data_IF_739371962082
#
_entry.id   IF_739371962082
#
_cell.length_a   1.000
_cell.length_b   1.000
_cell.length_c   1.000
_cell.angle_alpha   90.00
_cell.angle_beta   90.00
_cell.angle_gamma   90.00
#
_symmetry.space_group_name_H-M   'P 1'
#
loop_
_entity.id
_entity.type
_entity.pdbx_description
1 polymer ?
#
# COMPACT_ATOMS: atom_id res chain seq x y z
N UNK A 1 18.06 -9.08 20.36
CA UNK A 1 17.74 -9.03 19.30
C UNK A 1 16.54 -7.95 18.74
N UNK A 2 16.14 -7.15 19.71
CA UNK A 2 15.14 -5.94 19.40
C UNK A 2 16.23 -4.75 19.01
N UNK A 3 17.05 -4.71 19.57
CA UNK A 3 18.00 -3.49 18.86
C UNK A 3 18.39 -3.59 17.69
N UNK A 4 18.81 -4.96 17.54
CA UNK A 4 19.29 -5.66 15.64
C UNK A 4 18.46 -4.51 14.99
N UNK A 5 16.83 -4.70 15.13
CA UNK A 5 15.87 -4.72 14.05
C UNK A 5 15.76 -3.37 14.08
N UNK A 6 15.36 -2.66 15.51
CA UNK A 6 15.42 -1.39 15.54
C UNK A 6 16.20 -0.25 14.55
N UNK A 7 17.65 -0.93 15.19
CA UNK A 7 18.44 0.00 14.24
C UNK A 7 18.18 -0.46 12.57
N UNK A 8 17.79 -1.39 12.44
CA UNK A 8 18.05 -1.62 10.70
C UNK A 8 16.53 -0.88 10.55
N UNK A 9 15.76 -0.51 10.83
CA UNK A 9 14.49 0.55 10.72
C UNK A 9 14.82 1.57 10.66
N UNK A 10 16.03 1.85 11.52
CA UNK A 10 16.28 3.54 11.66
C UNK A 10 17.47 3.80 10.79
N UNK A 11 18.19 3.07 10.38
CA UNK A 11 19.64 2.71 9.28
C UNK A 11 19.03 2.71 7.99
N UNK A 12 17.31 2.56 7.18
CA UNK A 12 16.94 2.96 6.59
C UNK A 12 17.11 4.01 5.48
N UNK A 13 18.05 4.46 4.48
CA UNK A 13 18.03 5.65 3.70
C UNK A 13 16.40 5.81 3.26
N UNK A 14 15.41 5.20 3.60
CA UNK A 14 14.10 5.85 3.21
C UNK A 14 13.52 6.09 3.93
N UNK A 15 13.99 6.62 5.06
CA UNK A 15 13.60 7.02 6.45
C UNK A 15 14.39 7.84 6.89
N UNK A 16 14.29 9.37 7.28
CA UNK A 16 15.05 10.29 8.13
C UNK A 16 14.54 10.45 9.16
N UNK A 17 15.43 10.27 10.78
CA UNK A 17 15.16 10.14 11.57
C UNK A 17 16.11 11.37 12.15
N UNK A 18 15.25 12.48 13.08
CA UNK A 18 16.14 13.37 13.83
C UNK A 18 15.22 13.76 15.06
N UNK A 19 16.28 13.90 16.36
CA UNK A 19 18.04 13.68 16.16
C UNK A 19 18.29 12.20 16.24
N UNK A 20 18.95 11.33 15.60
CA UNK A 20 19.72 10.47 16.09
C UNK A 20 20.97 10.62 17.15
N UNK A 21 21.09 11.64 17.01
CA UNK A 21 22.59 11.78 18.04
C UNK A 21 22.89 13.44 18.91
N UNK A 22 21.85 14.47 18.51
CA UNK A 22 22.20 15.93 18.88
C UNK A 22 21.29 15.81 20.37
N UNK A 23 21.22 16.70 21.00
CA UNK A 23 21.07 16.49 22.49
C UNK A 23 19.70 17.74 22.01
N UNK A 24 18.50 17.19 21.86
CA UNK A 24 17.21 17.89 22.29
C UNK A 24 17.06 16.33 23.25
N UNK A 25 17.07 16.35 24.56
CA UNK A 25 16.38 15.71 26.01
C UNK A 25 16.34 14.26 25.54
N UNK A 26 17.11 13.38 25.17
CA UNK A 26 16.56 12.34 24.72
C UNK A 26 15.22 11.43 25.17
N UNK A 27 14.29 11.32 24.13
CA UNK A 27 12.96 11.80 24.93
C UNK A 27 12.31 10.29 24.96
N UNK A 28 11.64 10.03 26.62
CA UNK A 28 12.32 8.89 27.65
C UNK A 28 10.78 7.79 26.91
N UNK A 29 10.76 6.98 26.61
CA UNK A 29 9.61 6.12 26.38
C UNK A 29 8.22 6.12 26.80
N UNK A 30 7.47 6.26 26.73
CA UNK A 30 5.98 6.32 27.46
C UNK A 30 5.09 5.28 26.45
N UNK A 31 4.39 4.65 27.69
CA UNK A 31 3.12 3.71 26.77
C UNK A 31 2.62 4.90 26.07
N UNK A 32 1.93 6.06 26.35
CA UNK A 32 1.42 7.24 25.77
C UNK A 32 2.27 7.74 24.72
N UNK A 33 1.74 7.63 23.19
CA UNK A 33 2.43 8.63 22.08
C UNK A 33 1.36 9.94 21.28
N UNK A 34 1.80 10.86 21.67
CA UNK A 34 1.11 11.68 20.95
C UNK A 34 1.86 12.53 19.58
N UNK A 35 1.51 11.64 18.61
CA UNK A 35 2.02 12.18 17.35
C UNK A 35 1.51 13.36 16.63
N UNK A 36 2.35 13.80 15.52
CA UNK A 36 1.91 15.13 14.85
C UNK A 36 2.37 15.16 13.28
N UNK A 37 1.62 15.50 12.48
CA UNK A 37 1.78 16.05 11.11
C UNK A 37 2.85 17.36 11.57
N UNK A 38 3.95 17.78 10.65
CA UNK A 38 4.70 18.87 10.70
C UNK A 38 4.02 19.90 9.37
N UNK A 39 3.27 19.77 8.43
CA UNK A 39 3.06 21.28 7.50
C UNK A 39 2.00 21.25 7.09
N UNK A 40 1.55 21.98 8.09
CA UNK A 40 -0.01 22.74 7.89
C UNK A 40 -0.59 21.88 9.63
N UNK A 41 0.05 21.45 10.11
CA UNK A 41 -0.20 21.22 11.42
C UNK A 41 0.50 21.62 12.60
N UNK A 42 1.99 21.44 13.09
CA UNK A 42 2.92 22.11 13.58
C UNK A 42 3.05 23.30 13.27
N UNK A 43 4.05 23.28 12.06
CA UNK A 43 4.45 24.35 11.77
C UNK A 43 2.81 24.95 10.08
N UNK A 44 2.93 26.24 10.08
CA UNK A 44 2.23 26.66 9.04
C UNK A 44 2.71 26.14 7.48
N UNK A 45 1.84 25.36 6.69
CA UNK A 45 1.98 25.32 5.54
C UNK A 45 2.55 26.75 4.57
N UNK A 46 3.59 26.74 3.77
CA UNK A 46 4.28 27.89 3.41
C UNK A 46 4.33 27.46 1.91
N UNK A 47 4.40 28.37 0.74
CA UNK A 47 4.54 28.37 -0.66
C UNK A 47 5.53 27.45 -0.98
N UNK A 48 5.65 26.72 -2.38
CA UNK A 48 7.10 26.53 -2.50
C UNK A 48 7.96 27.06 -2.90
N UNK A 49 7.75 28.24 -3.72
CA UNK A 49 8.44 30.04 -3.46
C UNK A 49 9.32 30.66 -2.62
N UNK A 50 8.54 29.63 -1.00
CA UNK A 50 8.86 30.51 0.37
C UNK A 50 10.46 30.23 0.49
N UNK A 51 11.61 30.91 1.16
CA UNK A 51 12.67 30.59 1.83
C UNK A 51 12.76 29.16 1.82
N UNK A 52 13.92 28.08 1.87
CA UNK A 52 13.94 26.49 2.47
C UNK A 52 14.09 26.63 3.97
N UNK A 53 14.42 27.90 4.94
CA UNK A 53 14.57 27.53 5.86
C UNK A 53 13.45 28.77 6.67
N UNK A 54 12.82 29.16 5.44
CA UNK A 54 11.12 29.79 6.20
C UNK A 54 10.58 29.10 7.22
N UNK A 55 10.26 29.23 7.70
CA UNK A 55 8.99 28.40 9.47
C UNK A 55 8.24 29.70 9.94
N UNK A 56 6.87 29.40 10.17
CA UNK A 56 6.29 29.27 11.40
C UNK A 56 5.43 28.36 12.29
N UNK A 57 5.11 29.04 13.50
CA UNK A 57 4.27 28.00 14.29
C UNK A 57 2.66 28.27 13.56
N UNK A 58 2.24 27.06 13.16
CA UNK A 58 1.27 27.13 12.74
C UNK A 58 -0.17 27.93 13.48
N UNK A 59 0.21 28.02 14.90
CA UNK A 59 -0.75 29.20 15.35
C UNK A 59 0.29 29.35 16.84
N UNK A 60 0.37 30.45 17.48
CA UNK A 60 0.75 30.64 18.88
C UNK A 60 1.03 29.84 19.93
N UNK A 61 -0.08 28.93 19.91
CA UNK A 61 -0.35 28.24 21.44
C UNK A 61 0.20 26.71 20.76
N UNK A 62 0.87 26.60 19.71
CA UNK A 62 1.96 25.24 19.38
C UNK A 62 2.83 24.76 20.48
N UNK A 63 3.85 25.92 20.85
CA UNK A 63 4.86 25.81 21.42
C UNK A 63 4.29 25.34 23.20
N UNK A 64 2.96 25.79 23.30
CA UNK A 64 2.59 25.59 25.18
C UNK A 64 1.88 24.50 25.01
N UNK A 65 1.03 23.76 23.95
CA UNK A 65 0.20 22.62 23.57
C UNK A 65 1.61 21.35 23.36
N UNK A 66 2.62 21.38 23.08
CA UNK A 66 3.67 20.23 22.68
C UNK A 66 4.12 19.66 24.39
N UNK A 67 4.50 21.43 24.95
CA UNK A 67 5.11 21.18 26.33
C UNK A 67 3.65 20.92 27.18
N UNK A 68 2.79 20.48 26.95
CA UNK A 68 1.36 20.19 27.80
C UNK A 68 1.42 18.92 27.36
N UNK A 69 1.49 18.58 26.31
CA UNK A 69 1.77 16.82 26.21
C UNK A 69 2.65 16.29 26.84
N UNK A 70 4.08 16.19 27.07
CA UNK A 70 5.22 16.03 27.17
C UNK A 70 4.86 16.04 29.21
N UNK A 71 4.45 17.20 30.02
CA UNK A 71 3.91 17.09 31.09
C UNK A 71 3.15 16.09 31.11
N UNK A 72 1.92 16.00 30.39
CA UNK A 72 1.17 14.69 30.60
C UNK A 72 1.56 13.26 30.19
N UNK A 73 2.51 13.58 30.50
CA UNK A 73 3.94 11.82 30.10
C UNK A 73 3.50 11.43 28.76
N UNK A 74 3.12 12.01 27.78
CA UNK A 74 3.12 11.79 26.30
C UNK A 74 4.90 11.78 25.61
N UNK A 75 5.27 10.47 24.85
CA UNK A 75 6.15 10.83 24.01
C UNK A 75 5.53 11.67 23.06
N UNK A 76 6.11 13.13 22.50
CA UNK A 76 6.30 13.65 21.47
C UNK A 76 6.74 13.29 20.49
N UNK A 77 5.94 12.39 19.29
CA UNK A 77 6.99 12.21 17.98
C UNK A 77 6.22 13.26 16.86
N UNK A 78 7.47 13.44 15.71
CA UNK A 78 6.29 13.99 14.29
C UNK A 78 6.81 13.12 13.51
N UNK A 79 5.52 12.60 12.44
CA UNK A 79 5.90 12.36 11.14
C UNK A 79 5.43 13.19 10.13
N UNK A 80 5.92 12.77 9.20
CA UNK A 80 5.42 13.61 7.87
C UNK A 80 6.36 13.42 6.43
N UNK A 81 5.54 13.17 5.26
CA UNK A 81 5.49 12.86 4.12
C UNK A 81 6.30 13.96 2.93
N UNK A 82 7.31 13.85 3.08
CA UNK A 82 8.97 14.06 2.44
C UNK A 82 9.34 13.63 0.95
N UNK A 83 8.84 12.98 0.04
CA UNK A 83 9.19 13.15 -1.06
C UNK A 83 9.92 14.06 -1.96
N UNK A 84 9.80 15.26 -2.14
CA UNK A 84 10.68 16.34 -2.25
C UNK A 84 12.42 16.06 -2.02
N UNK A 85 12.38 15.39 -0.83
CA UNK A 85 14.05 15.38 -0.54
C UNK A 85 14.49 14.53 -1.33
N UNK A 86 15.11 14.78 -2.44
CA UNK A 86 15.66 13.56 -3.74
C UNK A 86 16.93 14.02 -3.39
N UNK A 87 17.57 14.75 -2.80
CA UNK A 87 19.14 15.00 -2.90
C UNK A 87 19.58 15.49 -0.94
N UNK A 88 20.75 15.13 -1.06
CA UNK A 88 21.53 15.00 0.27
C UNK A 88 21.55 16.68 0.50
N UNK A 89 21.52 17.61 -0.39
CA UNK A 89 21.64 18.78 0.01
C UNK A 89 20.03 19.49 1.05
N UNK A 90 19.27 18.91 -0.30
CA UNK A 90 17.75 19.62 0.36
C UNK A 90 17.37 18.18 1.84
N UNK A 91 18.09 17.51 2.17
CA UNK A 91 17.90 16.89 3.27
C UNK A 91 18.83 17.86 4.31
N UNK A 92 20.23 17.79 4.07
CA UNK A 92 20.63 18.62 5.04
C UNK A 92 19.90 20.20 5.45
N UNK A 93 19.65 20.64 4.26
CA UNK A 93 18.38 22.08 4.10
C UNK A 93 17.43 21.88 5.28
N UNK A 94 17.16 20.95 5.24
CA UNK A 94 15.48 20.07 6.32
C UNK A 94 15.97 19.90 7.39
N UNK A 95 17.08 19.21 7.45
CA UNK A 95 17.49 19.09 8.99
C UNK A 95 17.74 19.99 9.66
N UNK A 96 18.61 21.27 8.90
CA UNK A 96 18.62 22.72 9.30
C UNK A 96 17.13 23.36 9.59
N UNK A 97 16.37 23.09 8.98
CA UNK A 97 15.02 23.75 9.06
C UNK A 97 14.51 23.04 10.26
N UNK A 98 14.30 21.94 10.68
CA UNK A 98 14.16 21.28 11.95
C UNK A 98 14.62 21.83 13.50
N UNK A 99 16.46 21.59 12.72
CA UNK A 99 17.29 22.41 14.00
C UNK A 99 16.11 23.80 15.13
N UNK A 100 16.15 24.65 13.68
CA UNK A 100 15.69 26.02 13.75
C UNK A 100 14.33 26.09 14.78
N UNK A 101 13.31 24.78 14.24
CA UNK A 101 12.16 24.63 15.20
C UNK A 101 12.59 24.07 16.62
N UNK A 102 13.46 23.43 16.68
CA UNK A 102 13.52 22.84 17.62
C UNK A 102 14.07 23.77 19.20
N UNK A 103 14.89 24.66 18.33
CA UNK A 103 15.61 25.72 18.95
C UNK A 103 14.49 26.85 19.42
N UNK A 104 13.29 26.95 18.78
CA UNK A 104 11.97 27.80 19.68
C UNK A 104 11.24 26.77 20.64
N UNK A 105 12.34 25.66 20.67
CA UNK A 105 10.85 24.74 22.02
C UNK A 105 12.06 23.48 22.55
N UNK A 106 13.10 24.31 23.60
CA UNK A 106 14.56 23.60 23.98
C UNK A 106 13.85 22.69 24.44
N UNK A 107 13.35 23.04 25.48
CA UNK A 107 12.07 22.07 26.43
C UNK A 107 11.17 21.37 26.15
N UNK A 108 10.78 21.12 25.01
CA UNK A 108 10.27 19.79 24.17
C UNK A 108 11.05 18.77 23.78
N UNK A 109 11.40 17.77 24.47
CA UNK A 109 11.57 16.56 23.69
C UNK A 109 10.92 15.87 22.60
N UNK A 110 11.66 15.81 21.88
CA UNK A 110 10.57 15.06 20.70
C UNK A 110 11.39 14.34 19.49
N UNK A 111 10.94 13.24 18.58
CA UNK A 111 11.84 12.30 17.67
C UNK A 111 10.40 13.03 16.40
N UNK A 112 11.60 13.07 15.22
CA UNK A 112 10.62 13.74 13.92
C UNK A 112 10.88 12.04 12.86
N UNK A 113 9.79 11.54 12.34
CA UNK A 113 10.10 10.56 11.02
C UNK A 113 9.87 10.92 9.66
N UNK A 114 10.38 11.22 8.64
CA UNK A 114 10.39 11.81 7.75
C UNK A 114 10.74 10.58 6.27
N UNK A 115 9.31 10.47 5.58
CA UNK A 115 9.31 9.29 4.65
C UNK A 115 9.68 10.41 3.28
N UNK A 116 10.89 9.71 2.90
CA UNK A 116 11.29 10.54 1.97
C UNK A 116 10.94 9.68 0.49
N UNK A 117 10.45 8.76 0.41
CA UNK A 117 10.19 7.93 -0.47
C UNK A 117 8.77 7.29 -0.59
N UNK A 118 8.07 6.98 -1.45
CA UNK A 118 6.57 6.39 -2.50
C UNK A 118 7.02 4.69 -1.90
N UNK A 119 6.82 4.57 -0.54
CA UNK A 119 7.30 3.11 0.08
C UNK A 119 6.25 2.87 1.32
N UNK A 120 6.24 2.09 2.56
CA UNK A 120 5.33 1.77 3.14
C UNK A 120 5.47 2.38 4.75
N UNK A 121 6.70 3.55 4.46
CA UNK A 121 6.68 4.95 5.37
C UNK A 121 6.04 6.15 4.75
N UNK A 122 5.37 6.04 3.44
CA UNK A 122 4.67 7.31 3.04
C UNK A 122 3.03 6.77 3.71
N UNK A 123 2.85 7.83 4.83
CA UNK A 123 1.54 7.92 5.22
C UNK A 123 0.76 8.08 3.85
N UNK A 124 -0.40 7.30 3.90
CA UNK A 124 -1.23 6.71 4.79
C UNK A 124 -0.89 5.07 5.35
N UNK A 125 0.18 4.85 4.63
CA UNK A 125 0.90 3.52 5.10
C UNK A 125 1.96 3.48 6.98
N UNK A 126 1.77 2.59 7.25
CA UNK A 126 1.83 2.32 8.67
C UNK A 126 3.20 2.05 9.11
N UNK A 127 4.61 1.97 7.90
CA UNK A 127 5.91 1.94 8.40
C UNK A 127 6.59 2.98 9.37
N UNK A 128 6.18 3.99 9.25
CA UNK A 128 6.71 5.12 10.60
C UNK A 128 6.01 4.75 11.73
N UNK A 129 5.03 4.16 12.02
CA UNK A 129 4.71 3.49 13.19
C UNK A 129 5.43 2.89 13.77
N UNK A 130 5.47 1.45 12.64
CA UNK A 130 6.24 0.50 13.31
C UNK A 130 7.60 0.66 13.59
N UNK A 131 8.20 2.30 12.78
CA UNK A 131 9.45 2.50 13.51
C UNK A 131 9.71 3.00 14.61
N UNK A 132 7.89 3.84 15.05
CA UNK A 132 7.99 4.20 16.43
C UNK A 132 8.07 3.43 17.48
N UNK A 133 6.61 2.19 17.45
CA UNK A 133 7.15 1.01 18.21
C UNK A 133 8.40 0.68 18.35
N UNK A 134 9.09 0.08 17.05
CA UNK A 134 10.48 -0.64 17.16
C UNK A 134 11.88 0.42 18.05
N UNK A 135 11.11 1.60 18.08
CA UNK A 135 12.08 2.51 19.06
C UNK A 135 11.89 3.12 20.49
N UNK A 136 10.57 2.68 20.64
CA UNK A 136 9.82 3.21 21.79
C UNK A 136 9.55 1.81 22.56
N UNK A 137 9.14 0.47 22.20
CA UNK A 137 8.96 -0.63 22.81
C UNK A 137 10.28 -1.13 23.15
N UNK A 138 9.84 -1.81 24.69
CA UNK A 138 10.49 -2.60 25.25
C UNK A 138 10.09 -3.92 25.51
N UNK A 139 10.52 -4.80 26.24
CA UNK A 139 10.04 -6.04 26.55
C UNK A 139 9.29 -5.71 27.81
N UNK A 140 9.32 -4.51 28.89
CA UNK A 140 8.22 -4.12 29.56
C UNK A 140 7.66 -2.83 29.27
N UNK A 141 8.01 -2.47 28.30
CA UNK A 141 6.72 -1.11 27.48
C UNK A 141 6.45 -1.31 26.28
N UNK A 142 5.01 -1.30 26.17
CA UNK A 142 4.21 -1.07 25.38
C UNK A 142 3.72 -0.34 25.15
N UNK A 143 3.05 0.04 23.52
CA UNK A 143 2.54 1.24 22.67
C UNK A 143 0.76 1.14 23.72
N UNK A 144 0.31 1.84 24.44
CA UNK A 144 -1.19 1.79 24.42
C UNK A 144 -1.75 2.78 23.32
N UNK A 145 -2.21 2.50 22.43
CA UNK A 145 -3.26 2.97 21.22
C UNK A 145 -4.33 3.62 21.42
N UNK A 146 -5.07 3.36 22.71
CA UNK A 146 -5.94 3.92 22.98
C UNK A 146 -5.95 4.84 23.56
N UNK A 147 -4.79 5.31 24.38
CA UNK A 147 -4.22 6.58 25.38
C UNK A 147 -3.44 7.15 24.55
N UNK A 148 -3.19 7.03 23.31
CA UNK A 148 -2.21 7.72 22.08
C UNK A 148 -2.92 8.11 21.31
N UNK A 149 -2.67 9.22 20.57
CA UNK A 149 -3.00 9.79 19.20
C UNK A 149 -2.46 10.46 18.39
N UNK A 150 -3.10 10.85 17.34
CA UNK A 150 -2.35 11.20 15.77
C UNK A 150 -2.83 12.48 15.95
N UNK A 151 -2.48 14.24 15.19
CA UNK A 151 -2.98 15.44 14.90
C UNK A 151 -2.25 15.27 13.86
N UNK A 152 -3.46 15.78 12.46
CA UNK A 152 -2.76 16.36 11.69
C UNK A 152 -3.62 16.92 10.67
N UNK A 153 -3.36 17.63 9.40
CA UNK A 153 -4.48 18.39 8.79
C UNK A 153 -4.88 17.93 7.08
N UNK A 154 -4.46 16.85 7.03
CA UNK A 154 -5.30 16.55 6.03
C UNK A 154 -6.02 15.24 6.50
N UNK A 155 -7.15 15.75 6.87
CA UNK A 155 -8.40 15.00 7.65
C UNK A 155 -9.48 14.72 6.06
N UNK A 156 -9.54 15.25 5.08
CA UNK A 156 -10.74 14.55 4.32
C UNK A 156 -11.96 15.56 4.74
N UNK A 157 -11.89 16.80 4.92
CA UNK A 157 -12.65 17.60 5.89
C UNK A 157 -13.69 18.14 4.67
N UNK A 158 -14.48 18.48 4.48
CA UNK A 158 -15.66 18.76 3.74
C UNK A 158 -16.27 19.63 4.06
N UNK A 159 -16.71 21.84 3.27
CA UNK A 159 -17.22 21.91 4.01
C UNK A 159 -18.69 23.45 3.47
N UNK A 160 -19.43 21.86 3.07
CA UNK A 160 -20.82 22.39 2.54
C UNK A 160 -21.41 23.41 2.70
N UNK A 161 -21.96 24.01 1.71
CA UNK A 161 -22.78 25.47 1.82
C UNK A 161 -21.44 26.71 2.32
N UNK A 162 -20.14 26.36 2.20
CA UNK A 162 -18.95 27.34 2.35
C UNK A 162 -18.26 27.78 0.94
N UNK A 163 -17.59 29.13 0.91
CA UNK A 163 -16.46 29.42 0.10
C UNK A 163 -15.09 28.53 0.58
N UNK A 164 -15.32 27.15 1.63
CA UNK A 164 -14.08 27.28 2.10
C UNK A 164 -13.77 25.71 1.30
N UNK A 165 -12.86 25.97 0.47
CA UNK A 165 -12.04 24.69 0.20
C UNK A 165 -12.47 23.40 1.04
N UNK A 166 -12.67 22.52 0.41
CA UNK A 166 -12.42 20.88 0.98
C UNK A 166 -10.87 20.52 1.32
N UNK A 167 -10.46 19.67 2.36
CA UNK A 167 -8.96 19.27 2.47
C UNK A 167 -9.13 18.35 0.89
N UNK A 168 -7.44 18.92 0.51
CA UNK A 168 -6.97 17.42 -0.93
C UNK A 168 -7.00 15.78 -0.67
N UNK A 169 -6.63 15.70 0.65
CA UNK A 169 -6.76 14.47 1.18
C UNK A 169 -7.21 14.00 2.59
N UNK A 170 -7.18 12.79 2.17
CA UNK A 170 -7.99 12.38 3.90
C UNK A 170 -6.33 11.88 4.44
N UNK A 171 -5.46 11.79 3.86
CA UNK A 171 -3.52 11.09 4.20
C UNK A 171 -3.72 10.45 6.02
N UNK A 172 -3.66 11.54 6.77
CA UNK A 172 -3.69 11.66 7.46
C UNK A 172 -4.59 10.86 8.58
N UNK A 173 -6.09 11.24 8.45
CA UNK A 173 -7.28 10.35 9.48
C UNK A 173 -6.84 9.07 8.75
N UNK A 174 -6.42 8.94 7.47
CA UNK A 174 -6.45 7.32 6.64
C UNK A 174 -5.25 6.62 7.93
N UNK A 175 -4.19 7.37 7.50
CA UNK A 175 -2.97 6.68 8.62
C UNK A 175 -3.25 6.71 10.04
N UNK A 176 -4.09 7.71 11.00
CA UNK A 176 -4.41 7.14 11.97
C UNK A 176 -5.52 5.76 12.65
N UNK A 177 -6.29 5.86 11.49
CA UNK A 177 -7.11 4.43 11.06
C UNK A 177 -6.63 3.17 11.05
N UNK A 178 -5.37 3.26 9.91
CA UNK A 178 -4.40 2.02 9.96
C UNK A 178 -3.50 1.83 11.42
N UNK A 179 -3.30 2.61 11.87
CA UNK A 179 -2.51 2.39 12.86
C UNK A 179 -3.06 1.97 14.27
N UNK A 180 -4.80 2.32 14.30
CA UNK A 180 -5.66 2.13 15.10
C UNK A 180 -5.79 2.94 16.36
N UNK A 181 -5.19 4.41 16.29
CA UNK A 181 -5.16 5.81 17.47
C UNK A 181 -6.36 6.38 17.16
N UNK A 182 -6.78 7.58 18.47
CA UNK A 182 -7.60 8.02 17.93
C UNK A 182 -6.74 9.21 16.79
N UNK A 183 -7.47 9.90 16.17
CA UNK A 183 -7.54 11.42 15.32
C UNK A 183 -8.02 12.39 15.70
N UNK A 184 -7.18 13.66 15.98
CA UNK A 184 -7.72 14.70 15.69
C UNK A 184 -7.20 15.79 14.78
N UNK A 185 -7.68 16.78 14.44
CA UNK A 185 -7.43 17.87 13.36
C UNK A 185 -6.84 19.21 14.48
N UNK A 186 -5.11 19.90 13.60
CA UNK A 186 -5.00 21.03 14.39
C UNK A 186 -6.34 21.75 15.48
N UNK A 187 -7.11 22.40 14.50
CA UNK A 187 -7.83 23.20 15.44
C UNK A 187 -8.47 22.56 16.85
N UNK A 188 -9.22 21.40 16.27
CA UNK A 188 -9.66 20.63 17.66
C UNK A 188 -8.41 20.04 18.80
N UNK A 189 -7.32 20.10 18.35
CA UNK A 189 -6.32 19.97 19.57
C UNK A 189 -6.05 21.08 19.89
N UNK A 190 -5.24 21.94 19.11
CA UNK A 190 -4.30 23.27 19.51
C UNK A 190 -5.18 24.42 20.15
N UNK A 191 -6.91 24.31 19.49
CA UNK A 191 -7.54 25.11 19.77
C UNK A 191 -8.87 25.25 20.70
N UNK A 192 -8.85 23.73 20.43
CA UNK A 192 -9.92 23.31 21.54
C UNK A 192 -11.70 23.27 21.00
N UNK A 193 -11.12 23.79 19.30
CA UNK A 193 -12.48 23.69 18.73
C UNK A 193 -13.13 22.20 18.54
N UNK A 194 -14.44 22.38 18.37
CA UNK A 194 -15.20 20.94 18.02
C UNK A 194 -15.08 20.36 17.06
N UNK A 195 -15.38 18.60 16.61
CA UNK A 195 -15.26 17.99 15.92
C UNK A 195 -15.66 18.35 14.34
N UNK A 196 -14.61 18.44 13.16
CA UNK A 196 -15.21 18.70 12.31
C UNK A 196 -16.56 17.96 11.37
N UNK A 197 -17.37 18.40 11.66
CA UNK A 197 -18.67 17.51 11.15
C UNK A 197 -19.14 16.92 9.69
N UNK A 198 -18.46 17.45 9.16
CA UNK A 198 -17.96 16.63 7.69
C UNK A 198 -16.92 16.31 7.22
N UNK A 199 -16.47 15.30 6.70
CA UNK A 199 -15.08 14.80 6.29
C UNK A 199 -15.92 13.22 5.41
N UNK A 200 -15.03 13.34 4.16
CA UNK A 200 -14.88 12.22 3.29
C UNK A 200 -13.44 11.68 3.51
N UNK A 201 -13.44 10.09 3.09
CA UNK A 201 -12.36 9.56 2.83
C UNK A 201 -12.02 8.64 1.37
N UNK A 202 -11.32 9.33 0.70
CA UNK A 202 -11.70 9.03 -1.10
C UNK A 202 -10.82 8.07 -1.39
N UNK A 203 -11.21 7.46 -2.63
CA UNK A 203 -10.29 6.58 -2.45
C UNK A 203 -10.09 4.92 -2.63
N UNK A 204 -9.76 3.81 -3.28
CA UNK A 204 -10.15 2.58 -2.61
C UNK A 204 -9.84 1.95 -1.19
N UNK A 205 -11.31 1.17 -0.22
CA UNK A 205 -10.68 0.48 0.66
C UNK A 205 -11.49 -0.89 0.07
N UNK A 206 -10.98 -1.29 1.26
CA UNK A 206 -10.91 -3.33 0.89
C UNK A 206 -12.93 -3.39 1.27
N UNK A 207 -13.79 -2.67 2.01
CA UNK A 207 -15.23 -2.63 2.74
C UNK A 207 -15.79 -2.37 1.25
N UNK A 208 -15.52 -1.92 0.05
CA UNK A 208 -16.42 -1.55 -0.78
C UNK A 208 -16.51 -2.34 -1.50
N UNK A 209 -15.64 -3.52 -1.66
CA UNK A 209 -15.90 -4.70 -2.20
C UNK A 209 -16.96 -5.65 -1.69
N UNK A 210 -17.50 -6.42 -3.03
CA UNK A 210 -18.73 -6.80 -2.69
C UNK A 210 -18.30 -8.86 -2.14
N UNK A 211 -19.08 -9.02 -1.97
CA UNK A 211 -18.80 -10.56 -0.89
C UNK A 211 -19.08 -11.65 -2.70
N UNK A 212 -18.61 -12.28 -3.31
CA UNK A 212 -18.93 -13.00 -4.40
C UNK A 212 -17.75 -14.48 -4.30
N UNK A 213 -18.77 -15.35 -4.77
CA UNK A 213 -18.19 -16.51 -4.78
C UNK A 213 -17.01 -16.25 -5.75
N UNK A 214 -15.88 -17.78 -5.43
CA UNK A 214 -14.53 -17.19 -6.51
C UNK A 214 -14.56 -17.45 -7.65
N UNK A 215 -15.58 -17.87 -8.36
CA UNK A 215 -15.83 -18.25 -9.70
C UNK A 215 -17.47 -17.96 -9.99
N UNK A 216 -17.60 -17.28 -11.22
CA UNK A 216 -19.33 -17.37 -12.26
C UNK A 216 -18.89 -17.92 -13.70
N UNK A 217 -19.62 -18.23 -13.78
CA UNK A 217 -20.94 -18.93 -13.65
C UNK A 217 -20.67 -19.97 -12.36
N UNK A 218 -21.29 -20.57 -10.93
CA UNK A 218 -20.56 -21.33 -10.00
C UNK A 218 -21.45 -22.68 -10.84
N UNK A 219 -22.14 -22.93 -11.74
CA UNK A 219 -23.07 -24.04 -12.28
C UNK A 219 -22.49 -25.25 -12.80
N UNK A 220 -20.38 -24.94 -13.47
CA UNK A 220 -20.09 -25.64 -13.72
C UNK A 220 -18.73 -25.39 -13.05
N UNK A 221 -17.58 -26.85 -12.47
CA UNK A 221 -16.32 -26.62 -11.44
C UNK A 221 -15.86 -25.87 -12.06
N UNK A 222 -14.67 -25.23 -11.44
CA UNK A 222 -13.43 -24.62 -11.87
C UNK A 222 -12.33 -25.60 -12.58
N UNK A 223 -12.31 -27.30 -12.50
CA UNK A 223 -11.33 -28.09 -12.79
C UNK A 223 -12.72 -28.55 -13.72
N UNK A 224 -11.79 -29.26 -14.60
CA UNK A 224 -13.03 -30.43 -15.80
C UNK A 224 -13.30 -31.77 -14.94
N UNK A 225 -14.55 -32.01 -15.08
CA UNK A 225 -15.05 -33.21 -14.39
C UNK A 225 -14.10 -34.74 -14.13
N UNK A 226 -13.29 -34.76 -15.58
CA UNK A 226 -12.60 -35.74 -15.93
C UNK A 226 -11.74 -35.32 -16.36
N UNK A 227 -10.00 -36.03 -16.08
CA UNK A 227 -9.15 -35.63 -16.85
C UNK A 227 -9.19 -35.32 -18.57
N UNK A 228 -8.72 -34.35 -18.90
CA UNK A 228 -8.73 -33.77 -20.17
C UNK A 228 -7.50 -33.39 -20.10
N UNK A 229 -6.99 -33.20 -22.03
CA UNK A 229 -5.77 -32.19 -22.45
C UNK A 229 -6.56 -31.61 -23.14
N UNK A 230 -6.40 -29.79 -21.89
CA UNK A 230 -6.50 -28.41 -22.27
C UNK A 230 -5.58 -27.16 -22.30
N UNK A 231 -5.63 -26.27 -22.81
CA UNK A 231 -5.06 -24.94 -22.49
C UNK A 231 -5.89 -24.29 -21.77
N UNK A 232 -5.69 -23.54 -20.81
CA UNK A 232 -6.38 -22.58 -20.08
C UNK A 232 -5.20 -21.19 -20.24
N UNK A 233 -6.24 -20.02 -20.62
CA UNK A 233 -5.58 -18.98 -20.49
C UNK A 233 -6.40 -18.02 -19.56
N UNK A 234 -4.95 -17.66 -18.45
CA UNK A 234 -6.19 -16.50 -17.61
C UNK A 234 -5.69 -14.61 -18.24
N UNK A 235 -6.85 -14.01 -18.23
CA UNK A 235 -6.55 -12.67 -18.13
C UNK A 235 -7.01 -11.60 -17.31
N UNK A 236 -6.39 -10.78 -17.01
CA UNK A 236 -6.66 -10.18 -16.25
C UNK A 236 -5.07 -9.72 -15.42
N UNK A 237 -5.47 -7.95 -14.67
CA UNK A 237 -4.84 -7.01 -14.04
C UNK A 237 -4.04 -8.00 -13.51
N UNK A 238 -2.49 -7.55 -13.33
CA UNK A 238 -1.30 -8.15 -12.76
C UNK A 238 -1.62 -7.78 -11.02
N UNK A 239 -1.34 -8.63 -10.30
CA UNK A 239 -2.18 -8.63 -8.59
C UNK A 239 -3.35 -9.17 -8.51
N UNK A 240 -4.12 -9.81 -9.13
CA UNK A 240 -5.37 -9.83 -8.71
C UNK A 240 -5.35 -11.76 -8.60
N UNK A 241 -4.11 -11.86 -8.34
CA UNK A 241 -3.95 -13.33 -7.32
C UNK A 241 -4.23 -14.59 -8.41
N UNK A 242 -3.66 -14.26 -9.76
CA UNK A 242 -3.69 -15.24 -11.00
C UNK A 242 -2.76 -16.24 -10.53
N UNK A 243 -1.34 -16.19 -10.71
CA UNK A 243 -0.66 -17.50 -9.98
C UNK A 243 -0.76 -18.39 -9.13
N UNK A 244 -1.22 -17.33 -7.76
CA UNK A 244 -2.12 -17.98 -6.65
C UNK A 244 -3.10 -19.23 -7.31
N UNK A 245 -4.04 -18.70 -7.96
CA UNK A 245 -5.19 -19.30 -8.73
C UNK A 245 -4.91 -21.22 -9.29
N UNK A 246 -3.21 -20.76 -9.88
CA UNK A 246 -3.00 -21.56 -10.63
C UNK A 246 -1.79 -22.70 -9.47
N UNK A 247 -1.45 -22.37 -8.73
CA UNK A 247 -0.63 -23.06 -7.57
C UNK A 247 -1.54 -23.69 -7.11
N UNK A 248 -2.82 -23.26 -6.16
CA UNK A 248 -3.80 -23.52 -5.26
C UNK A 248 -4.95 -24.51 -6.29
N UNK A 249 -5.03 -24.62 -7.66
CA UNK A 249 -6.18 -25.21 -8.11
C UNK A 249 -5.60 -26.06 -9.13
N UNK A 250 -4.75 -25.61 -10.01
CA UNK A 250 -3.91 -26.31 -11.04
C UNK A 250 -3.01 -27.20 -10.79
N UNK A 251 -1.64 -26.59 -10.33
CA UNK A 251 -0.06 -27.34 -10.41
C UNK A 251 -0.79 -28.48 -9.63
N UNK A 252 -1.53 -28.92 -8.50
CA UNK A 252 -1.46 -30.42 -7.94
C UNK A 252 -2.00 -31.21 -8.90
N UNK A 253 -3.41 -30.82 -9.63
CA UNK A 253 -3.37 -31.05 -11.03
C UNK A 253 -3.35 -31.60 -12.03
N UNK A 254 -1.96 -31.22 -12.07
CA UNK A 254 -0.44 -31.55 -12.76
C UNK A 254 -0.53 -31.05 -14.58
N UNK A 255 -1.30 -29.55 -14.41
CA UNK A 255 -1.22 -28.59 -14.97
C UNK A 255 0.52 -28.05 -15.40
N UNK A 256 0.54 -28.09 -16.62
CA UNK A 256 2.54 -27.16 -16.85
C UNK A 256 1.70 -25.08 -16.78
N UNK A 257 2.64 -25.06 -16.07
CA UNK A 257 2.72 -23.55 -15.87
C UNK A 257 3.70 -22.58 -16.45
N UNK A 258 2.71 -22.03 -17.58
CA UNK A 258 3.87 -20.94 -18.76
C UNK A 258 3.14 -19.91 -18.01
N UNK A 259 4.47 -19.24 -18.15
CA UNK A 259 4.56 -17.77 -17.04
C UNK A 259 5.85 -17.15 -17.86
N UNK A 260 5.53 -15.65 -18.15
CA UNK A 260 6.34 -14.76 -18.84
C UNK A 260 7.27 -14.08 -17.89
N UNK A 261 6.80 -13.96 -16.60
CA UNK A 261 8.00 -13.33 -15.93
C UNK A 261 9.36 -14.42 -15.71
N UNK A 262 8.73 -15.63 -15.53
CA UNK A 262 9.80 -16.81 -15.40
C UNK A 262 10.51 -16.84 -17.02
N UNK A 263 9.82 -17.15 -18.03
CA UNK A 263 10.17 -17.31 -19.47
C UNK A 263 10.94 -16.23 -20.24
N UNK A 264 10.73 -15.19 -19.45
CA UNK A 264 10.72 -13.54 -20.58
C UNK A 264 10.48 -13.25 -21.29
N UNK A 265 10.17 -13.92 -22.31
CA UNK A 265 9.32 -13.53 -23.95
C UNK A 265 7.99 -14.27 -24.18
N UNK A 266 7.50 -13.52 -24.54
CA UNK A 266 5.84 -14.31 -25.07
C UNK A 266 5.99 -15.43 -26.25
N UNK A 267 7.05 -15.43 -26.85
CA UNK A 267 7.64 -16.28 -27.80
C UNK A 267 8.15 -17.71 -27.37
N UNK A 268 8.61 -17.63 -26.19
CA UNK A 268 8.88 -18.62 -25.56
C UNK A 268 7.93 -19.47 -24.86
N UNK A 269 7.02 -18.86 -24.08
CA UNK A 269 5.86 -19.13 -23.44
C UNK A 269 4.62 -19.38 -24.49
N UNK A 270 4.91 -19.07 -26.03
CA UNK A 270 4.07 -19.44 -26.88
C UNK A 270 5.15 -20.91 -27.78
N UNK A 271 6.15 -21.17 -27.81
CA UNK A 271 6.68 -22.43 -28.10
C UNK A 271 6.46 -23.23 -26.81
N UNK A 272 6.55 -22.89 -25.56
CA UNK A 272 6.44 -24.13 -24.67
C UNK A 272 5.34 -24.43 -24.38
N UNK A 273 3.68 -24.00 -24.70
CA UNK A 273 2.79 -24.20 -24.86
C UNK A 273 2.39 -25.31 -26.11
N UNK A 274 3.11 -25.08 -27.10
CA UNK A 274 3.31 -25.62 -28.32
C UNK A 274 3.92 -27.49 -28.13
N UNK A 275 4.95 -27.35 -27.37
CA UNK A 275 5.33 -28.50 -26.40
C UNK A 275 4.75 -29.55 -25.89
N UNK A 276 4.18 -28.69 -25.09
CA UNK A 276 3.23 -29.03 -24.31
C UNK A 276 2.07 -30.12 -24.87
N UNK A 277 1.19 -29.29 -25.74
CA UNK A 277 0.30 -29.71 -26.65
C UNK A 277 0.56 -30.96 -27.20
N UNK A 278 1.49 -30.83 -28.06
CA UNK A 278 1.77 -31.36 -28.45
C UNK A 278 2.73 -32.92 -27.89
N UNK A 279 2.73 -32.51 -26.51
CA UNK A 279 3.25 -34.38 -25.91
C UNK A 279 2.03 -34.57 -24.69
N UNK A 280 1.17 -34.16 -24.95
CA UNK A 280 -0.16 -34.76 -24.29
C UNK A 280 -0.60 -33.81 -23.20
N UNK A 281 0.38 -33.17 -22.89
CA UNK A 281 -0.23 -32.42 -22.02
C UNK A 281 -1.23 -30.92 -21.27
N UNK A 282 -1.55 -30.65 -20.25
CA UNK A 282 -2.51 -29.39 -20.14
C UNK A 282 -1.64 -28.58 -19.36
N UNK A 283 -2.18 -27.41 -20.11
CA UNK A 283 -1.26 -26.29 -18.98
C UNK A 283 -1.91 -24.90 -19.29
N UNK A 284 -1.39 -24.04 -18.48
CA UNK A 284 -1.63 -22.69 -17.76
C UNK A 284 -1.29 -21.39 -18.19
N UNK A 285 -1.59 -20.77 -19.23
CA UNK A 285 -1.06 -19.81 -19.34
C UNK A 285 -1.20 -18.16 -18.38
N UNK A 286 -0.44 -18.49 -17.52
CA UNK A 286 -0.72 -17.03 -16.20
C UNK A 286 0.22 -16.09 -16.47
N UNK A 287 -0.74 -15.69 -17.59
CA UNK A 287 0.29 -14.06 -17.91
C UNK A 287 -1.19 -12.58 -17.99
N UNK A 288 -0.80 -11.51 -18.20
CA UNK A 288 -2.15 -11.05 -18.19
C UNK A 288 -3.13 -10.64 -19.43
N UNK A 289 -2.19 -11.44 -21.04
CA UNK A 289 -3.57 -11.86 -21.85
C UNK A 289 -4.83 -10.85 -22.09
N UNK A 290 -4.37 -9.71 -21.76
CA UNK A 290 -4.97 -8.51 -22.20
C UNK A 290 -5.61 -8.25 -23.44
N UNK A 291 -5.61 -8.32 -24.37
CA UNK A 291 -6.08 -8.02 -25.90
C UNK A 291 -6.05 -9.19 -26.64
N UNK A 292 -7.26 -9.00 -27.66
CA UNK A 292 -7.16 -10.29 -28.53
C UNK A 292 -6.33 -10.65 -29.50
N UNK A 293 -5.17 -9.59 -29.98
CA UNK A 293 -4.34 -10.11 -30.71
C UNK A 293 -3.22 -11.04 -29.53
N UNK A 294 -2.98 -10.78 -28.33
CA UNK A 294 -1.98 -11.33 -27.72
C UNK A 294 -2.74 -12.81 -27.06
N UNK A 295 -4.26 -12.70 -27.04
CA UNK A 295 -4.42 -14.39 -26.92
C UNK A 295 -4.52 -15.33 -27.89
N UNK A 296 -4.27 -14.47 -29.52
CA UNK A 296 -4.74 -14.87 -30.88
C UNK A 296 -3.27 -15.97 -30.56
N UNK A 297 -2.03 -15.66 -29.95
CA UNK A 297 -0.91 -16.14 -30.54
C UNK A 297 -1.04 -17.72 -29.68
N UNK A 298 -1.67 -18.39 -28.66
CA UNK A 298 -2.38 -19.31 -27.96
C UNK A 298 -3.47 -20.16 -28.62
N UNK A 299 -4.62 -19.27 -28.81
CA UNK A 299 -5.42 -19.72 -29.68
C UNK A 299 -5.07 -20.53 -31.45
N UNK A 300 -4.00 -20.00 -31.85
CA UNK A 300 -3.79 -20.31 -33.08
C UNK A 300 -2.65 -21.89 -32.66
N UNK A 301 -2.16 -22.07 -31.84
CA UNK A 301 -1.55 -22.91 -31.30
C UNK A 301 -2.61 -24.55 -30.79
N UNK A 302 -3.12 -23.96 -30.21
CA UNK A 302 -4.05 -25.09 -29.39
C UNK A 302 -4.89 -25.11 -30.61
N UNK A 303 -5.34 -25.12 -31.51
CA UNK A 303 -6.19 -24.75 -32.62
C UNK A 303 -5.43 -25.50 -33.75
N UNK A 304 -3.79 -26.02 -34.08
CA UNK A 304 -3.11 -27.14 -34.37
C UNK A 304 -3.29 -28.13 -33.85
N UNK A 305 -3.32 -28.28 -32.54
CA UNK A 305 -3.40 -29.44 -32.04
C UNK A 305 -4.82 -30.01 -31.93
N UNK A 306 -5.55 -29.53 -31.89
CA UNK A 306 -7.15 -29.55 -31.90
C UNK A 306 -7.74 -29.42 -30.22
N UNK A 307 -7.00 -29.11 -29.10
CA UNK A 307 -7.08 -28.89 -28.13
C UNK A 307 -8.30 -27.87 -27.49
N UNK A 308 -9.17 -27.86 -26.94
CA UNK A 308 -9.95 -26.87 -26.34
C UNK A 308 -9.37 -25.69 -25.17
N UNK A 309 -9.65 -24.57 -25.34
CA UNK A 309 -9.20 -23.63 -24.56
C UNK A 309 -10.47 -22.81 -23.67
N UNK A 310 -9.88 -22.83 -22.24
CA UNK A 310 -11.07 -22.07 -21.45
C UNK A 310 -10.33 -21.00 -20.99
N UNK A 311 -11.17 -19.83 -21.30
CA UNK A 311 -10.43 -18.69 -20.38
C UNK A 311 -10.78 -18.37 -18.90
N UNK A 312 -9.89 -17.87 -18.13
CA UNK A 312 -9.98 -17.76 -16.73
C UNK A 312 -10.27 -16.08 -16.65
N UNK A 313 -11.29 -15.20 -16.70
CA UNK A 313 -11.21 -13.90 -16.76
C UNK A 313 -11.19 -13.41 -15.26
N UNK A 314 -10.30 -12.44 -14.79
CA UNK A 314 -10.01 -12.26 -13.28
C UNK A 314 -10.87 -10.72 -13.19
N UNK A 315 -12.43 -10.70 -12.74
CA UNK A 315 -12.87 -9.53 -12.49
C UNK A 315 -12.41 -7.95 -11.74
N UNK A 316 -11.26 -8.40 -10.90
CA UNK A 316 -11.11 -7.29 -10.04
C UNK A 316 -10.44 -6.25 -11.31
N UNK A 317 -10.96 -4.85 -10.32
CA UNK A 317 -10.56 -3.49 -10.58
C UNK A 317 -9.28 -2.66 -10.90
N UNK A 318 -9.09 -2.01 -11.29
CA UNK A 318 -7.04 -1.42 -11.30
C UNK A 318 -7.01 -0.78 -9.71
N UNK A 319 -7.98 -0.61 -9.02
CA UNK A 319 -7.67 0.08 -7.55
C UNK A 319 -7.45 -1.09 -6.78
N UNK A 320 -8.10 -2.29 -6.85
CA UNK A 320 -7.99 -3.33 -6.12
C UNK A 320 -6.48 -4.09 -6.83
N UNK A 321 -6.30 -4.34 -8.04
CA UNK A 321 -4.69 -5.05 -8.46
C UNK A 321 -3.88 -3.80 -7.92
N UNK A 322 -3.86 -2.72 -8.08
CA UNK A 322 -2.96 -1.84 -7.13
C UNK A 322 -2.82 -1.74 -5.73
N UNK A 323 -4.37 -1.72 -5.26
CA UNK A 323 -4.00 -2.30 -3.65
C UNK A 323 -3.36 -3.53 -3.27
N UNK A 324 -3.60 -4.52 -3.77
CA UNK A 324 -2.47 -5.87 -4.12
C UNK A 324 -1.25 -5.27 -4.69
N UNK A 325 -0.88 -4.94 -5.09
CA UNK A 325 0.53 -5.03 -5.76
C UNK A 325 1.63 -3.76 -4.45
N UNK A 326 0.36 -3.10 -3.82
CA UNK A 326 0.61 -2.79 -2.82
C UNK A 326 1.54 -3.27 -1.62
N UNK A 327 -0.25 -4.02 -0.71
CA UNK A 327 -0.30 -5.49 0.44
C UNK A 327 1.38 -6.09 -0.39
N UNK A 328 1.40 -6.95 -1.58
CA UNK A 328 2.64 -7.39 -1.83
C UNK A 328 3.73 -7.33 -1.41
N UNK A 329 4.15 -6.03 -1.78
CA UNK A 329 5.62 -5.40 -1.85
C UNK A 329 6.00 -5.05 -0.56
N UNK A 330 4.76 -4.69 0.12
CA UNK A 330 5.65 -4.61 1.84
C UNK A 330 4.39 -4.59 2.82
N UNK A 331 3.35 -5.51 3.10
CA UNK A 331 3.08 -5.90 3.58
C UNK A 331 2.62 -7.45 3.82
N UNK A 332 3.60 -8.53 2.97
CA UNK A 332 3.09 -9.54 2.81
C UNK A 332 3.39 -9.98 4.31
N UNK A 333 2.77 -11.44 4.60
CA UNK A 333 3.39 -11.77 5.86
C UNK A 333 4.94 -12.89 5.80
N UNK A 334 5.42 -13.14 6.91
CA UNK A 334 6.88 -13.72 6.75
C UNK A 334 6.51 -15.27 5.75
N UNK A 335 5.42 -15.55 6.95
CA UNK A 335 5.10 -16.91 6.55
C UNK A 335 5.19 -17.29 5.39
N UNK A 336 4.51 -16.29 4.24
CA UNK A 336 4.07 -16.58 2.97
C UNK A 336 5.62 -15.56 2.42
N UNK A 337 6.08 -14.73 2.84
CA UNK A 337 7.23 -14.23 1.73
C UNK A 337 8.45 -15.17 1.72
N UNK A 338 8.31 -16.71 2.54
CA UNK A 338 9.67 -16.87 2.78
C UNK A 338 9.28 -17.98 2.08
N UNK A 339 8.50 -18.06 1.61
CA UNK A 339 7.59 -19.51 0.36
C UNK A 339 7.77 -18.96 -0.87
N UNK A 340 7.63 -17.76 -1.26
CA UNK A 340 7.54 -17.24 -2.49
C UNK A 340 8.67 -16.09 -3.10
N UNK A 341 8.73 -15.76 -4.47
CA UNK A 341 9.99 -14.93 -4.44
C UNK A 341 9.61 -13.39 -3.95
N UNK A 342 10.62 -12.71 -3.20
CA UNK A 342 10.25 -11.39 -3.05
C UNK A 342 9.52 -10.66 -4.78
N UNK A 343 8.63 -10.01 -3.78
CA UNK A 343 7.57 -9.18 -5.08
C UNK A 343 8.21 -7.77 -4.58
N UNK A 344 8.73 -6.78 -5.86
CA UNK A 344 9.10 -5.79 -5.94
C UNK A 344 7.57 -4.86 -6.29
N UNK A 345 7.30 -3.69 -5.91
CA UNK A 345 6.03 -3.15 -6.01
C UNK A 345 6.38 -2.81 -7.66
N UNK A 346 5.41 -3.38 -8.19
CA UNK A 346 5.27 -3.01 -10.17
C UNK A 346 4.87 -1.73 -10.11
N UNK A 347 5.35 -1.47 -11.28
CA UNK A 347 5.37 0.23 -11.98
C UNK A 347 4.13 0.56 -11.86
N UNK A 348 3.22 1.71 -12.16
CA UNK A 348 1.55 2.04 -12.21
C UNK A 348 1.30 1.62 -13.70
N UNK A 349 2.47 1.86 -14.63
CA UNK A 349 2.52 1.26 -15.88
C UNK A 349 2.27 -0.07 -16.38
N UNK A 350 2.91 -0.63 -15.22
CA UNK A 350 2.12 -2.65 -15.86
C UNK A 350 0.31 -2.51 -15.56
N UNK A 351 -0.24 -1.28 -14.76
CA UNK A 351 -1.75 -1.20 -14.81
C UNK A 351 -2.09 -0.65 -15.67
N UNK A 352 -1.70 0.84 -16.01
CA UNK A 352 -2.19 1.42 -16.88
C UNK A 352 -2.05 0.77 -18.19
N UNK A 353 -1.36 0.26 -18.65
CA UNK A 353 -0.59 -0.91 -20.21
C UNK A 353 -1.69 -1.38 -20.31
N UNK A 354 -2.21 -2.40 -19.33
CA UNK A 354 -3.49 -3.19 -19.42
C UNK A 354 -4.86 -2.52 -19.50
N UNK A 355 -5.01 -1.85 -18.52
CA UNK A 355 -6.34 -1.21 -18.78
C UNK A 355 -6.46 -0.37 -20.10
N UNK A 356 -5.75 0.16 -20.55
CA UNK A 356 -5.75 0.95 -22.24
C UNK A 356 -5.75 0.27 -23.21
N UNK A 357 -5.22 -1.42 -23.38
CA UNK A 357 -5.55 -2.00 -24.11
C UNK A 357 -6.09 -3.01 -23.91
N UNK A 358 -6.93 -2.88 -22.64
CA UNK A 358 -8.20 -4.20 -22.24
C UNK A 358 -9.33 -4.38 -23.22
N UNK A 359 -9.17 -5.51 -23.74
CA UNK A 359 -10.31 -6.19 -24.69
C UNK A 359 -10.93 -7.16 -24.12
N UNK A 360 -12.02 -7.39 -23.67
CA UNK A 360 -12.81 -8.18 -22.95
C UNK A 360 -12.91 -9.50 -24.05
N UNK A 361 -12.57 -11.21 -23.21
CA UNK A 361 -12.62 -12.13 -24.01
C UNK A 361 -14.02 -12.46 -24.26
N UNK A 362 -14.10 -13.10 -26.02
CA UNK A 362 -15.78 -13.15 -26.36
C UNK A 362 -15.19 -14.74 -26.96
N UNK A 363 -16.44 -15.41 -26.95
CA UNK A 363 -16.58 -16.99 -27.70
C UNK A 363 -16.04 -17.12 -28.85
N UNK A 364 -16.19 -16.10 -29.42
CA UNK A 364 -15.86 -15.97 -31.22
C UNK A 364 -14.77 -15.99 -31.32
N UNK A 365 -13.50 -15.26 -30.31
CA UNK A 365 -12.28 -16.12 -30.35
C UNK A 365 -11.76 -17.51 -30.13
N UNK A 366 -12.34 -18.30 -29.99
CA UNK A 366 -12.12 -19.72 -29.88
C UNK A 366 -12.28 -20.28 -28.72
N UNK A 367 -12.54 -19.82 -28.21
CA UNK A 367 -12.58 -20.43 -26.35
C UNK A 367 -14.14 -21.31 -26.15
N UNK A 368 -13.68 -22.21 -25.40
CA UNK A 368 -14.70 -23.25 -25.23
C UNK A 368 -15.54 -23.05 -24.59
N UNK A 369 -14.99 -22.34 -23.00
CA UNK A 369 -16.00 -21.24 -22.18
C UNK A 369 -14.99 -20.56 -21.37
N UNK A 370 -15.49 -19.28 -21.01
CA UNK A 370 -15.15 -17.99 -20.31
C UNK A 370 -15.71 -18.09 -19.59
N UNK A 371 -15.09 -18.16 -17.61
CA UNK A 371 -15.30 -18.16 -16.58
C UNK A 371 -14.69 -16.80 -15.71
N UNK A 372 -15.62 -15.94 -15.05
CA UNK A 372 -14.87 -14.89 -14.36
C UNK A 372 -14.55 -15.07 -13.09
N UNK A 373 -13.46 -15.37 -12.72
CA UNK A 373 -12.87 -15.20 -11.27
C UNK A 373 -12.87 -14.14 -10.69
N UNK A 374 -13.93 -14.10 -9.05
CA UNK A 374 -13.77 -12.95 -8.56
C UNK A 374 -12.59 -13.47 -7.56
N UNK A 375 -12.49 -11.65 -6.98
CA UNK A 375 -11.04 -11.84 -5.81
C UNK A 375 -11.71 -11.91 -4.43
N UNK A 376 -11.33 -13.13 -4.10
CA UNK A 376 -11.31 -13.43 -3.07
C UNK A 376 -10.32 -13.37 -1.45
N UNK A 377 -10.46 -13.06 -0.79
CA UNK A 377 -9.47 -13.28 0.52
C UNK A 377 -9.30 -14.36 1.09
N UNK A 378 -7.63 -14.80 0.62
CA UNK A 378 -7.20 -15.93 1.18
C UNK A 378 -6.05 -16.23 2.50
N UNK A 379 -6.03 -16.08 3.92
CA UNK A 379 -5.00 -15.59 4.30
C UNK A 379 -5.81 -15.52 5.40
N UNK A 380 -4.86 -15.76 6.48
CA UNK A 380 -5.42 -15.65 8.48
C UNK A 380 -6.22 -14.12 8.56
N UNK A 381 -7.26 -13.91 9.59
CA UNK A 381 -7.83 -12.87 9.77
C UNK A 381 -6.72 -11.57 10.51
N UNK A 382 -5.83 -11.50 10.71
CA UNK A 382 -4.86 -10.69 11.52
C UNK A 382 -4.11 -10.11 10.24
N UNK A 383 -3.68 -11.18 9.00
CA UNK A 383 -3.09 -10.26 7.74
C UNK A 383 -4.27 -9.87 7.02
N UNK A 384 -6.11 -9.98 6.96
CA UNK A 384 -6.64 -9.28 6.47
C UNK A 384 -6.72 -8.31 6.85
N UNK A 385 -6.90 -8.02 8.72
CA UNK A 385 -6.89 -6.73 9.23
C UNK A 385 -5.91 -5.61 8.09
N UNK A 386 -4.36 -6.35 8.06
CA UNK A 386 -3.51 -5.48 7.55
C UNK A 386 -3.65 -5.03 5.92
N UNK A 387 -3.96 -6.19 4.86
CA UNK A 387 -4.64 -5.82 3.78
C UNK A 387 -6.19 -4.75 4.14
N UNK A 388 -6.58 -5.34 4.74
CA UNK A 388 -8.17 -3.72 4.78
C UNK A 388 -7.74 -2.42 5.30
N UNK A 389 -6.45 -2.17 5.69
CA UNK A 389 -6.12 -0.74 5.75
C UNK A 389 -6.16 0.00 4.23
N UNK A 390 -5.50 1.01 4.34
CA UNK A 390 -5.94 2.37 3.58
C UNK A 390 -4.67 2.12 3.15
N UNK A 391 -4.49 1.15 2.06
CA UNK A 391 -3.55 1.02 0.84
C UNK A 391 -3.18 2.20 -0.38
N UNK A 392 -2.91 3.24 -0.33
CA UNK A 392 -2.39 4.05 -1.71
C UNK A 392 -1.17 5.02 -1.27
N UNK A 393 -0.98 5.46 -2.36
CA UNK A 393 -0.12 6.50 -2.78
C UNK A 393 -0.96 7.68 -2.97
N UNK A 394 -1.20 8.80 -2.36
CA UNK A 394 -1.84 10.09 -2.42
C UNK A 394 -0.56 10.75 -3.79
N UNK A 395 -1.13 10.25 -4.83
CA UNK A 395 -0.13 10.74 -5.57
C UNK A 395 -1.30 11.88 -6.70
N UNK A 396 -0.91 13.23 -6.13
CA UNK A 396 -2.02 14.22 -7.18
C UNK A 396 -1.67 14.18 -8.48
N UNK A 397 -2.91 13.75 -8.90
CA UNK A 397 -3.28 13.17 -10.44
C UNK A 397 -4.45 14.70 -10.35
#
# INVERSE_FOLDING_TARGET
>A
MHLTFAQSILSSPRIEVWPLNQKHLEPQPSKKVATFDLDGTVIASLSFKAPKLEWRWWHACVPVKLRQAVTEGYSVVLITNQNGLKSEKQIREWKQKIALIAANIPDVPFRILAAVAKDNYRKPMIGMWQAIEAVLETDVLKIDKSASFFVGDFAGRTYPGTDRKKDHAGTDRKWALNVGIPFLTPEEYFLGEEPHASWELTGFHPSSLRSLPLFTPNSSPLLPPKPLQELVLFVGYPCLGKTTLFRTHFQDQGYLHVNQDTLKTREKCVKTVAEALEAGQKCVVDNTNRDVSTRRFYLDVAKKYHVPVRCMVFTGSFELAWHNNIYRAYYLPKSVAEREPVRELLPISAFTSFRDAHEEPELEEGFTQIKKINWVWTGTEEDRKVWEMWLQFDDKR
#
